data_IF_244531673800
#
_entry.id   IF_244531673800
#
_cell.length_a   1.000
_cell.length_b   1.000
_cell.length_c   1.000
_cell.angle_alpha   90.00
_cell.angle_beta   90.00
_cell.angle_gamma   90.00
#
_symmetry.space_group_name_H-M   'P 1'
#
loop_
_entity.id
_entity.type
_entity.pdbx_description
1 polymer ?
#
# COMPACT_ATOMS: atom_id res chain seq x y z
N UNK A 1 18.63 8.58 24.70
CA UNK A 1 16.93 8.35 24.06
C UNK A 1 16.73 8.48 22.80
N UNK A 2 15.84 7.24 22.67
CA UNK A 2 15.70 6.84 21.00
C UNK A 2 15.48 7.97 20.00
N UNK A 3 15.59 7.93 18.67
CA UNK A 3 14.78 9.28 17.75
C UNK A 3 13.73 8.70 17.18
N UNK A 4 12.60 10.17 17.45
CA UNK A 4 11.27 9.76 16.94
C UNK A 4 11.35 9.31 15.75
N UNK A 5 10.82 8.12 15.31
CA UNK A 5 10.43 8.08 13.62
C UNK A 5 9.19 8.82 13.09
N UNK A 6 10.09 9.35 12.03
CA UNK A 6 9.36 10.29 11.09
C UNK A 6 8.44 10.04 10.05
N UNK A 7 7.12 9.88 10.12
CA UNK A 7 6.44 8.92 9.10
C UNK A 7 5.88 10.04 8.04
N UNK A 8 5.50 10.25 6.85
CA UNK A 8 4.98 10.56 5.80
C UNK A 8 3.56 9.53 5.78
N UNK A 9 2.52 10.56 5.61
CA UNK A 9 1.04 9.40 5.61
C UNK A 9 0.45 10.11 4.20
N UNK A 10 0.34 9.10 2.92
CA UNK A 10 -0.93 9.98 2.11
C UNK A 10 -2.14 9.57 2.55
N UNK A 11 -3.12 10.87 2.61
CA UNK A 11 -4.27 10.86 2.81
C UNK A 11 -5.10 11.96 2.03
N UNK A 12 -6.53 11.47 1.51
CA UNK A 12 -7.13 11.85 0.79
C UNK A 12 -8.69 11.55 1.28
N UNK A 13 -9.66 11.95 0.18
CA UNK A 13 -10.77 11.73 0.40
C UNK A 13 -11.57 10.45 -0.03
N UNK A 14 -10.33 9.72 -1.46
CA UNK A 14 -11.46 9.00 -1.89
C UNK A 14 -10.11 7.45 -2.19
N UNK A 15 -9.22 8.34 -2.38
CA UNK A 15 -7.71 7.05 -3.35
C UNK A 15 -7.33 6.77 -2.08
N UNK A 16 -6.91 7.74 -1.03
CA UNK A 16 -6.27 6.85 0.03
C UNK A 16 -7.19 7.08 1.96
N UNK A 17 -7.36 6.99 1.73
CA UNK A 17 -8.62 7.30 2.94
C UNK A 17 -9.18 6.58 3.48
N UNK A 18 -8.40 4.84 4.01
CA UNK A 18 -8.33 3.88 5.18
C UNK A 18 -7.59 3.97 6.17
N UNK A 19 -7.49 4.83 6.72
CA UNK A 19 -6.63 5.15 7.90
C UNK A 19 -7.32 4.99 9.13
N UNK A 20 -6.73 4.40 10.32
CA UNK A 20 -7.37 4.22 11.51
C UNK A 20 -6.88 5.38 12.29
N UNK A 21 -7.10 5.85 13.07
CA UNK A 21 -6.44 6.89 13.97
C UNK A 21 -5.62 6.20 15.17
N UNK A 22 -5.97 5.16 15.39
CA UNK A 22 -4.31 4.25 16.45
C UNK A 22 -3.77 4.10 15.92
N UNK A 23 -3.50 3.69 14.57
CA UNK A 23 -2.39 3.37 13.69
C UNK A 23 -1.41 4.87 13.61
N UNK A 24 -2.22 5.73 13.21
CA UNK A 24 -1.58 7.15 13.15
C UNK A 24 -1.10 7.09 14.46
N UNK A 25 -1.32 7.39 15.49
CA UNK A 25 -1.12 7.94 16.64
C UNK A 25 0.23 6.70 17.09
N UNK A 26 0.24 5.48 16.87
CA UNK A 26 1.47 4.75 16.90
C UNK A 26 2.71 5.10 15.63
N UNK A 27 2.62 6.18 14.97
CA UNK A 27 3.39 6.72 14.04
C UNK A 27 4.42 7.41 14.36
N UNK A 28 4.23 8.01 15.35
CA UNK A 28 5.32 8.96 15.89
C UNK A 28 5.19 10.33 15.78
N UNK A 29 6.09 11.05 14.70
CA UNK A 29 5.52 12.34 14.47
C UNK A 29 5.66 12.06 12.98
N UNK A 30 3.95 12.33 12.69
CA UNK A 30 3.38 12.31 11.09
C UNK A 30 3.07 13.33 10.72
N UNK A 31 3.67 13.32 9.95
CA UNK A 31 2.78 14.15 8.86
C UNK A 31 2.14 13.92 7.49
N UNK A 32 1.38 14.63 6.54
CA UNK A 32 0.27 14.40 5.06
C UNK A 32 0.75 14.69 4.05
N UNK A 33 0.17 14.00 2.85
CA UNK A 33 0.19 14.66 2.22
C UNK A 33 -1.00 14.23 0.80
N UNK A 34 -1.35 14.94 0.00
CA UNK A 34 -2.36 14.29 -1.18
C UNK A 34 -1.52 14.15 -2.32
N UNK A 35 -1.33 12.68 -2.26
CA UNK A 35 -1.05 12.47 -3.57
C UNK A 35 -1.49 13.10 -5.20
N UNK A 36 -2.79 13.47 -5.36
CA UNK A 36 -3.53 14.16 -5.87
C UNK A 36 -3.12 15.19 -5.93
N UNK A 37 -3.08 15.87 -5.44
CA UNK A 37 -2.37 17.39 -5.51
C UNK A 37 -1.05 18.05 -5.30
N UNK A 38 -0.23 17.03 -4.72
CA UNK A 38 0.83 17.40 -3.83
C UNK A 38 2.16 16.65 -4.05
N UNK A 39 3.60 17.60 -4.30
CA UNK A 39 4.83 16.89 -4.33
C UNK A 39 5.05 16.51 -3.08
N UNK A 40 5.65 15.67 -2.34
CA UNK A 40 6.19 15.34 -1.36
C UNK A 40 7.52 15.34 -1.00
N UNK A 41 8.02 15.90 -0.07
CA UNK A 41 9.59 15.71 0.11
C UNK A 41 9.64 15.14 1.92
N UNK A 42 10.30 13.82 0.74
CA UNK A 42 10.64 13.06 1.71
C UNK A 42 11.76 12.97 2.03
N UNK A 43 12.82 14.14 2.27
CA UNK A 43 13.76 14.37 2.88
C UNK A 43 13.67 14.01 3.96
N UNK A 44 14.52 13.00 5.21
CA UNK A 44 14.70 13.12 6.60
C UNK A 44 13.45 12.36 6.74
N UNK A 45 12.70 11.79 6.14
CA UNK A 45 11.65 10.57 6.57
C UNK A 45 11.97 9.07 6.73
N UNK A 46 11.39 9.08 7.96
CA UNK A 46 11.87 7.37 7.90
C UNK A 46 11.03 6.29 7.54
N UNK A 47 10.07 6.69 7.67
CA UNK A 47 8.75 5.86 6.58
C UNK A 47 7.61 6.35 6.11
N UNK A 48 7.55 6.00 4.67
CA UNK A 48 6.13 6.27 4.20
C UNK A 48 5.14 5.12 4.47
N UNK A 49 3.86 5.69 4.64
CA UNK A 49 2.61 4.89 4.66
C UNK A 49 1.73 5.14 3.72
N UNK A 50 1.46 4.39 3.00
CA UNK A 50 0.45 4.26 1.83
C UNK A 50 -1.03 3.84 2.03
N UNK A 51 -1.78 3.85 2.82
CA UNK A 51 -2.88 3.14 2.77
C UNK A 51 -4.02 3.20 2.32
N UNK A 52 -4.92 2.05 2.37
CA UNK A 52 -5.79 1.66 1.23
C UNK A 52 -7.25 2.73 0.98
N UNK A 53 -7.70 2.48 0.15
CA UNK A 53 -8.76 3.54 -0.76
C UNK A 53 -8.85 3.28 -2.25
N UNK A 54 -9.29 4.13 -2.88
CA UNK A 54 -9.80 3.66 -4.53
C UNK A 54 -8.82 4.38 -5.39
N UNK A 55 -7.58 4.17 -5.50
CA UNK A 55 -7.00 5.01 -6.47
C UNK A 55 -6.95 4.85 -7.55
N UNK A 56 -7.98 3.20 -7.82
CA UNK A 56 -8.76 2.75 -9.47
C UNK A 56 -9.56 4.08 -9.90
N UNK A 57 -10.37 4.65 -9.39
CA UNK A 57 -10.93 5.43 -9.46
C UNK A 57 -10.56 7.10 -9.80
N UNK A 58 -9.42 7.07 -9.27
CA UNK A 58 -8.49 8.35 -9.26
C UNK A 58 -7.78 8.58 -10.18
N UNK A 59 -7.17 7.37 -11.21
CA UNK A 59 -5.95 7.27 -12.21
C UNK A 59 -5.99 8.33 -12.45
N UNK A 60 -6.95 9.44 -13.29
CA UNK A 60 -6.30 10.56 -14.22
C UNK A 60 -5.39 11.54 -13.19
N UNK A 61 -6.30 12.11 -11.90
CA UNK A 61 -5.70 12.61 -11.19
C UNK A 61 -4.25 12.03 -10.51
N UNK A 62 -4.02 11.04 -10.29
CA UNK A 62 -2.42 10.54 -9.92
C UNK A 62 -1.66 10.29 -11.05
N UNK A 63 -2.14 9.91 -12.71
CA UNK A 63 -1.23 10.37 -13.56
C UNK A 63 -0.70 11.61 -13.50
N UNK A 64 -1.16 12.67 -13.91
CA UNK A 64 -0.88 13.91 -14.06
C UNK A 64 0.11 14.53 -12.73
N UNK A 65 -0.01 13.47 -11.38
CA UNK A 65 1.18 14.13 -10.53
C UNK A 65 2.72 13.25 -10.87
N UNK A 66 3.07 13.15 -12.17
CA UNK A 66 4.33 12.12 -12.38
C UNK A 66 5.41 12.68 -11.28
N UNK A 67 5.68 14.08 -10.92
CA UNK A 67 6.72 14.62 -9.67
C UNK A 67 6.46 13.65 -8.65
N UNK A 68 5.47 13.14 -7.88
CA UNK A 68 4.79 13.11 -6.58
C UNK A 68 5.12 11.65 -6.74
N UNK A 69 5.04 10.93 -8.34
CA UNK A 69 5.10 9.77 -8.29
C UNK A 69 6.78 9.14 -8.59
N UNK A 70 7.39 10.40 -9.10
CA UNK A 70 8.35 9.78 -9.34
C UNK A 70 9.45 10.28 -7.61
N UNK A 71 9.54 11.15 -7.24
CA UNK A 71 9.45 11.13 -5.91
C UNK A 71 9.67 9.69 -4.70
N UNK A 72 8.36 9.48 -4.96
CA UNK A 72 8.14 7.95 -4.36
C UNK A 72 9.10 6.80 -4.91
N UNK A 73 9.40 6.89 -6.01
CA UNK A 73 10.00 5.64 -6.48
C UNK A 73 12.13 6.51 -6.15
N UNK A 74 12.18 7.48 -6.15
CA UNK A 74 13.06 7.63 -5.94
C UNK A 74 13.80 7.08 -4.58
N UNK A 75 12.58 7.65 -3.47
CA UNK A 75 12.65 7.25 -2.35
C UNK A 75 12.98 6.17 -1.53
N UNK A 76 11.96 4.74 -2.75
CA UNK A 76 12.28 3.63 -2.83
C UNK A 76 13.38 3.13 -3.16
N UNK A 77 14.46 3.28 -4.11
CA UNK A 77 15.16 3.18 -4.91
C UNK A 77 16.60 3.44 -4.13
N UNK A 78 16.64 4.56 -3.15
CA UNK A 78 17.87 4.70 -2.17
C UNK A 78 17.32 4.28 -0.89
N UNK A 79 16.36 3.27 -0.90
CA UNK A 79 16.45 2.39 0.17
C UNK A 79 15.25 3.08 1.47
N UNK A 80 14.46 3.11 0.99
CA UNK A 80 13.67 4.25 2.00
C UNK A 80 12.63 2.93 2.16
N UNK A 81 12.28 3.29 3.23
CA UNK A 81 10.89 2.08 4.03
C UNK A 81 9.66 2.63 3.79
N UNK A 82 8.75 1.77 3.26
CA UNK A 82 7.47 2.03 2.76
C UNK A 82 6.78 0.88 2.88
N UNK A 83 5.45 1.39 4.16
CA UNK A 83 4.60 -0.06 4.12
C UNK A 83 3.33 0.40 3.10
N UNK A 84 2.26 -0.42 2.29
CA UNK A 84 1.44 -0.28 1.22
C UNK A 84 0.51 -1.08 1.42
N UNK A 85 -0.68 -1.00 1.94
CA UNK A 85 -1.50 -1.83 2.04
C UNK A 85 -2.69 -0.97 1.15
N UNK A 86 -3.61 -2.42 0.36
CA UNK A 86 -4.88 -2.28 -0.68
C UNK A 86 -4.31 -1.53 -2.01
N UNK A 87 -5.18 -0.07 -1.84
CA UNK A 87 -4.44 0.99 -2.62
C UNK A 87 -3.68 1.45 -2.80
N UNK A 88 -2.94 1.44 -1.16
CA UNK A 88 -1.15 2.17 -1.30
C UNK A 88 -0.66 1.29 -2.18
N UNK A 89 -0.96 0.33 -2.16
CA UNK A 89 -0.06 -1.42 -2.69
C UNK A 89 -0.43 -0.80 -4.21
N UNK A 90 -1.77 -0.83 -4.67
CA UNK A 90 -1.78 -0.57 -6.40
C UNK A 90 -0.85 0.65 -6.76
N UNK A 91 -0.89 1.85 -6.01
CA UNK A 91 -0.46 2.58 -6.32
C UNK A 91 0.92 2.70 -6.65
N UNK A 92 1.82 1.91 -5.71
CA UNK A 92 3.16 1.50 -6.31
C UNK A 92 3.62 0.63 -7.28
N UNK A 93 2.64 0.31 -7.90
CA UNK A 93 2.55 -0.79 -8.71
C UNK A 93 3.30 -0.13 -9.85
N UNK A 94 3.50 -0.73 -10.96
CA UNK A 94 4.09 -0.35 -12.47
C UNK A 94 2.79 0.79 -12.89
N UNK A 95 1.66 0.23 -13.01
CA UNK A 95 0.51 0.34 -13.78
C UNK A 95 -1.26 0.07 -12.84
N UNK A 96 -1.90 0.62 -13.26
CA UNK A 96 -3.30 0.45 -13.04
C UNK A 96 -4.30 0.39 -14.17
N UNK A 97 -4.67 -0.84 -14.74
CA UNK A 97 -5.12 -1.28 -16.11
C UNK A 97 -6.87 -1.16 -15.47
N UNK A 98 -7.63 -0.49 -16.48
CA UNK A 98 -8.90 -0.44 -16.39
C UNK A 98 -9.39 -0.07 -17.73
N UNK A 99 -10.85 -0.11 -17.88
CA UNK A 99 -11.69 -0.28 -18.96
C UNK A 99 -11.18 0.45 -20.19
N UNK A 100 -11.01 1.57 -19.33
CA UNK A 100 -10.25 2.86 -20.59
C UNK A 100 -9.12 2.74 -20.96
N UNK A 101 -8.02 2.17 -20.04
CA UNK A 101 -6.32 2.05 -20.54
C UNK A 101 -5.98 1.45 -19.64
N UNK A 102 -4.48 1.99 -19.23
CA UNK A 102 -3.35 1.62 -18.69
C UNK A 102 -3.02 3.12 -18.24
N UNK A 103 -3.16 3.00 -16.89
CA UNK A 103 -2.44 3.92 -16.33
C UNK A 103 -1.51 3.94 -15.63
N UNK A 104 -0.09 5.18 -15.75
CA UNK A 104 1.36 4.19 -14.96
C UNK A 104 1.23 5.20 -13.26
N UNK A 105 1.71 4.28 -13.05
CA UNK A 105 1.96 4.23 -11.44
C UNK A 105 3.49 4.36 -10.46
N UNK A 106 3.48 4.25 -9.77
CA UNK A 106 4.82 4.76 -9.06
C UNK A 106 5.94 4.16 -9.66
N UNK A 107 5.83 2.76 -9.76
CA UNK A 107 6.92 1.93 -10.62
C UNK A 107 7.56 1.32 -9.65
N UNK A 108 7.18 1.37 -8.57
CA UNK A 108 8.10 0.63 -7.35
C UNK A 108 8.09 -0.84 -7.27
N UNK A 109 6.95 -1.61 -7.40
CA UNK A 109 6.40 -2.90 -7.54
C UNK A 109 6.35 -2.95 -9.16
N UNK A 110 7.21 -4.56 -9.58
CA UNK A 110 7.32 -5.05 -10.95
C UNK A 110 5.75 -5.82 -11.11
N UNK A 111 4.85 -5.26 -10.55
CA UNK A 111 3.19 -5.65 -10.83
C UNK A 111 2.36 -4.70 -11.62
N UNK A 112 1.05 -5.44 -12.06
CA UNK A 112 0.62 -4.18 -12.67
C UNK A 112 -0.86 -5.31 -11.99
N UNK A 113 -1.91 -4.11 -12.05
CA UNK A 113 -3.64 -4.63 -11.16
C UNK A 113 -4.22 -4.18 -12.18
N UNK A 114 -5.02 -5.14 -11.94
CA UNK A 114 -6.26 -4.80 -12.72
C UNK A 114 -7.60 -4.62 -12.53
N UNK A 115 -8.62 -3.41 -12.63
CA UNK A 115 -9.73 -2.87 -12.29
C UNK A 115 -10.68 -3.05 -13.78
N UNK A 116 -10.57 -3.71 -14.38
CA UNK A 116 -11.39 -3.70 -15.50
C UNK A 116 -12.65 -4.55 -14.90
N UNK A 117 -13.17 -4.07 -15.39
CA UNK A 117 -14.97 -4.75 -14.60
C UNK A 117 -14.80 -6.67 -15.05
N UNK A 118 -14.62 -6.94 -15.97
CA UNK A 118 -14.54 -8.36 -16.58
C UNK A 118 -13.30 -9.18 -15.46
N UNK A 119 -12.37 -8.34 -14.84
CA UNK A 119 -11.84 -8.89 -13.79
C UNK A 119 -12.13 -8.73 -12.43
N UNK A 120 -13.00 -7.84 -12.27
CA UNK A 120 -13.47 -7.88 -10.98
C UNK A 120 -14.35 -9.24 -10.19
N UNK A 121 -13.44 -9.60 -8.87
CA UNK A 121 -13.43 -10.30 -7.98
C UNK A 121 -13.37 -9.80 -7.00
N UNK A 122 -14.56 -9.59 -5.89
CA UNK A 122 -15.08 -9.44 -4.52
C UNK A 122 -13.57 -10.41 -3.64
N UNK A 123 -13.13 -9.98 -3.23
CA UNK A 123 -11.82 -10.55 -2.10
C UNK A 123 -12.12 -9.48 -0.52
N UNK A 124 -12.77 -10.24 0.53
CA UNK A 124 -13.65 -9.96 1.29
C UNK A 124 -13.44 -10.49 2.82
N UNK A 125 -12.61 -10.31 4.05
CA UNK A 125 -13.07 -11.09 5.23
C UNK A 125 -11.53 -10.65 6.13
N UNK A 126 -11.93 -11.12 7.33
CA UNK A 126 -10.44 -10.97 8.17
C UNK A 126 -9.28 -11.71 7.74
N UNK A 127 -8.16 -11.20 7.58
CA UNK A 127 -6.77 -11.79 7.35
C UNK A 127 -5.72 -12.04 9.16
N UNK A 128 -5.00 -13.14 8.78
CA UNK A 128 -3.92 -13.04 10.02
C UNK A 128 -3.23 -13.95 9.52
N UNK A 129 -1.78 -13.56 9.42
CA UNK A 129 -0.53 -13.66 8.91
C UNK A 129 0.76 -13.65 10.05
N UNK A 130 1.72 -14.14 10.03
CA UNK A 130 3.10 -14.31 10.85
C UNK A 130 3.96 -13.33 9.94
N UNK A 131 4.61 -12.79 10.49
CA UNK A 131 5.85 -11.93 9.92
C UNK A 131 7.27 -11.79 10.66
N UNK A 132 8.49 -12.20 10.76
CA UNK A 132 9.61 -12.05 12.07
C UNK A 132 8.74 -12.68 12.96
N UNK A 133 8.21 -13.96 13.27
CA UNK A 133 7.82 -14.11 14.45
C UNK A 133 7.07 -13.25 15.18
N UNK A 134 5.99 -12.19 14.93
CA UNK A 134 4.69 -11.64 15.44
C UNK A 134 3.35 -11.84 14.40
N UNK A 135 2.35 -12.08 15.20
CA UNK A 135 1.19 -12.22 14.38
C UNK A 135 0.95 -11.17 13.81
N UNK A 136 0.10 -10.60 12.73
CA UNK A 136 -0.49 -9.70 12.29
C UNK A 136 -1.70 -9.80 11.99
N UNK A 137 -2.99 -8.78 11.69
CA UNK A 137 -4.23 -9.02 12.05
C UNK A 137 -4.81 -7.63 10.95
N UNK A 138 -5.59 -8.24 10.11
CA UNK A 138 -6.32 -6.78 9.19
C UNK A 138 -7.58 -7.55 8.63
N UNK A 139 -7.87 -6.80 7.63
CA UNK A 139 -9.30 -7.00 6.54
C UNK A 139 -8.98 -6.94 5.36
N UNK A 140 -9.32 -7.76 4.44
CA UNK A 140 -9.07 -7.55 3.03
C UNK A 140 -10.67 -6.84 2.56
N UNK A 141 -10.81 -6.36 1.56
CA UNK A 141 -11.34 -5.83 0.78
C UNK A 141 -11.20 -4.90 -0.68
N UNK A 142 -11.40 -5.27 -1.40
CA UNK A 142 -10.95 -5.19 -3.04
C UNK A 142 -11.48 -6.13 -3.62
N UNK A 143 -11.88 -5.13 -4.91
CA UNK A 143 -12.79 -5.81 -6.11
C UNK A 143 -10.87 -5.82 -7.40
N UNK A 144 -10.07 -5.41 -7.66
CA UNK A 144 -9.10 -5.23 -8.23
C UNK A 144 -8.24 -6.71 -7.92
N UNK A 145 -7.41 -7.06 -9.10
CA UNK A 145 -6.72 -7.94 -9.22
C UNK A 145 -5.34 -7.66 -9.42
N UNK A 146 -4.29 -8.60 -9.01
CA UNK A 146 -3.40 -8.34 -10.17
C UNK A 146 -3.38 -8.77 -11.68
N UNK A 147 -3.00 -8.25 -12.17
CA UNK A 147 -3.09 -8.75 -14.11
C UNK A 147 -1.62 -9.25 -14.57
N UNK A 148 -1.33 -10.63 -14.64
CA UNK A 148 -0.56 -11.55 -14.91
C UNK A 148 0.43 -12.15 -14.32
N UNK A 149 1.45 -11.50 -13.72
CA UNK A 149 1.79 -12.05 -12.67
C UNK A 149 1.52 -11.67 -10.99
N UNK A 150 1.34 -12.93 -10.45
CA UNK A 150 1.04 -12.54 -8.66
C UNK A 150 2.25 -12.81 -7.89
N UNK A 151 2.50 -12.02 -7.08
CA UNK A 151 3.74 -11.66 -6.41
C UNK A 151 3.81 -13.08 -5.12
N UNK A 152 4.96 -13.36 -5.01
CA UNK A 152 5.19 -15.00 -4.33
C UNK A 152 4.68 -14.19 -2.43
N UNK A 153 3.91 -14.65 -1.75
CA UNK A 153 4.04 -14.22 -0.38
C UNK A 153 5.42 -14.57 0.62
N UNK A 154 5.32 -13.73 0.85
CA UNK A 154 6.52 -14.54 1.98
C UNK A 154 6.09 -15.11 3.56
N UNK A 155 4.62 -15.60 3.63
CA UNK A 155 3.65 -16.40 4.95
C UNK A 155 2.49 -16.69 4.25
N UNK A 156 2.28 -17.49 5.03
CA UNK A 156 0.91 -17.80 4.29
C UNK A 156 -0.43 -16.74 5.39
N UNK A 157 -1.45 -16.16 4.44
CA UNK A 157 -2.31 -15.74 5.05
C UNK A 157 -3.43 -16.69 5.35
N UNK A 158 -3.68 -16.34 6.57
CA UNK A 158 -5.23 -17.34 6.76
C UNK A 158 -6.50 -16.05 6.95
N UNK A 159 -7.79 -16.44 6.52
CA UNK A 159 -8.64 -16.38 7.17
C UNK A 159 -9.38 -16.45 8.47
N UNK A 160 -10.51 -16.15 9.22
CA UNK A 160 -11.39 -16.25 10.34
C UNK A 160 -11.25 -17.43 10.83
N UNK A 161 -11.29 -18.46 9.24
CA UNK A 161 -11.97 -19.85 10.29
C UNK A 161 -10.33 -20.35 10.27
N UNK A 162 -9.80 -20.10 9.88
CA UNK A 162 -7.97 -19.98 10.33
C UNK A 162 -7.65 -21.10 9.00
N UNK A 163 -8.46 -21.45 7.71
CA UNK A 163 -8.32 -21.49 6.30
C UNK A 163 -7.10 -20.56 5.61
N UNK A 164 -5.96 -21.30 4.33
CA UNK A 164 -5.36 -20.86 3.82
C UNK A 164 -6.04 -19.66 2.86
N UNK A 165 -5.78 -18.39 2.47
CA UNK A 165 -6.04 -17.79 1.58
C UNK A 165 -4.82 -17.45 0.65
N UNK A 166 -4.94 -17.22 -0.64
CA UNK A 166 -3.89 -17.04 -1.51
C UNK A 166 -3.39 -15.60 -1.74
N UNK A 167 -4.07 -14.57 -1.21
CA UNK A 167 -3.41 -13.27 -0.71
C UNK A 167 -2.49 -12.79 -0.61
N UNK A 168 -1.42 -12.31 -1.28
CA UNK A 168 -0.01 -12.06 -1.03
C UNK A 168 0.50 -10.91 -0.03
N UNK A 169 1.13 -11.72 1.24
CA UNK A 169 2.23 -10.12 1.59
C UNK A 169 3.70 -10.85 1.38
N UNK A 170 4.05 -9.61 0.70
CA UNK A 170 5.32 -9.80 0.16
C UNK A 170 6.28 -8.61 0.50
N UNK A 171 7.68 -8.31 -0.21
CA UNK A 171 8.60 -7.85 0.46
C UNK A 171 9.08 -7.53 -1.35
N UNK A 172 9.54 -6.49 -1.20
CA UNK A 172 10.66 -5.72 -2.47
C UNK A 172 11.73 -4.59 -1.77
N UNK A 173 12.45 -4.71 -1.78
CA UNK A 173 13.40 -4.54 -0.93
C UNK A 173 12.72 -3.72 0.21
N UNK A 174 12.77 -2.10 0.76
CA UNK A 174 12.18 -2.03 2.10
C UNK A 174 11.13 -2.09 1.98
N UNK A 175 9.91 -2.29 0.90
CA UNK A 175 8.66 -2.38 0.92
C UNK A 175 8.02 -3.47 1.35
N UNK A 176 7.24 -2.98 2.32
CA UNK A 176 6.11 -4.00 3.04
C UNK A 176 4.85 -3.78 2.50
N UNK A 177 4.15 -4.95 1.44
CA UNK A 177 2.90 -4.61 0.56
C UNK A 177 2.23 -6.22 0.70
N UNK A 178 0.82 -5.78 0.52
CA UNK A 178 -0.11 -6.58 0.55
C UNK A 178 -1.90 -5.70 0.05
N UNK A 179 -2.82 -6.54 -0.23
CA UNK A 179 -4.15 -6.14 -0.12
C UNK A 179 -4.76 -6.37 1.19
N UNK A 180 -4.12 -6.28 2.47
CA UNK A 180 -4.48 -6.51 3.64
C UNK A 180 -4.60 -5.34 4.52
N UNK A 181 -5.28 -5.11 4.87
CA UNK A 181 -5.01 -3.61 5.83
C UNK A 181 -4.86 -4.17 7.00
N UNK A 182 -3.72 -3.32 7.75
CA UNK A 182 -3.24 -4.14 9.26
C UNK A 182 -3.88 -3.27 10.24
N UNK A 183 -4.85 -3.98 11.06
CA UNK A 183 -5.07 -2.94 12.61
C UNK A 183 -4.26 -2.16 13.02
N UNK A 184 -2.63 -2.94 13.19
CA UNK A 184 -1.40 -2.17 13.88
C UNK A 184 -0.56 -2.46 13.24
N UNK A 185 -0.06 -1.25 12.82
CA UNK A 185 1.44 -1.18 11.41
C UNK A 185 2.77 -1.82 12.29
N UNK A 186 3.02 -0.79 13.47
CA UNK A 186 3.73 -0.38 13.93
C UNK A 186 4.78 -0.69 15.78
N UNK A 187 3.98 -1.35 16.13
CA UNK A 187 4.61 -1.78 17.44
C UNK A 187 6.22 -2.48 16.56
N UNK A 188 6.43 -2.77 16.02
CA UNK A 188 6.76 -4.02 15.49
C UNK A 188 8.09 -3.29 14.73
N UNK A 189 8.29 -2.19 13.91
CA UNK A 189 9.07 -1.44 12.85
C UNK A 189 9.72 -0.93 13.84
N UNK A 190 10.18 -0.63 15.17
CA UNK A 190 11.11 -0.06 16.10
C UNK A 190 12.53 -0.66 15.52
#
# INVERSE_FOLDING_TARGET
>A
MGKTLRTLIARNDESFSFLYQETIDAMGEVTFFDPETEVPCLDGIDMLYLPGGYPEKHVDALVKMEATRQAIKDYAERGGRIIAECGGMMYLCEAIVTDEGEFPMCGVLPYKITARKADRKLSLGYRRFMLDDKEYRGHEFHYTQFLGETPKSVTQVYNAKGEPVDTPVFRFNNVLASYTHLYRILEDYK
#
